data_IF_828924049190
#
_entry.id   IF_828924049190
#
_cell.length_a   1.000
_cell.length_b   1.000
_cell.length_c   1.000
_cell.angle_alpha   90.00
_cell.angle_beta   90.00
_cell.angle_gamma   90.00
#
_symmetry.space_group_name_H-M   'P 1'
#
loop_
_entity.id
_entity.type
_entity.pdbx_description
1 polymer ?
#
# COMPACT_ATOMS: atom_id res chain seq x y z
N UNK A 1 -35.88 30.15 -20.21
CA UNK A 1 -35.32 29.44 -19.02
C UNK A 1 -34.65 28.89 -19.17
N UNK A 2 -33.38 28.59 -18.16
CA UNK A 2 -32.32 29.07 -18.35
C UNK A 2 -31.33 27.37 -18.57
N UNK A 3 -29.88 27.94 -18.89
CA UNK A 3 -28.91 27.26 -19.42
C UNK A 3 -28.38 26.41 -17.83
N UNK A 4 -28.57 24.75 -17.88
CA UNK A 4 -27.61 24.52 -16.33
C UNK A 4 -26.76 23.69 -17.71
N UNK A 5 -25.36 24.82 -17.29
CA UNK A 5 -24.01 24.62 -17.30
C UNK A 5 -23.78 24.36 -15.63
N UNK A 6 -23.74 23.25 -15.71
CA UNK A 6 -23.26 22.50 -13.80
C UNK A 6 -21.70 22.32 -14.19
N UNK A 7 -21.31 23.24 -12.77
CA UNK A 7 -19.77 23.48 -13.17
C UNK A 7 -19.07 21.85 -12.60
N UNK A 8 -17.91 21.86 -13.48
CA UNK A 8 -17.02 20.65 -12.86
C UNK A 8 -15.65 21.34 -12.04
N UNK A 9 -16.27 22.46 -11.86
CA UNK A 9 -14.56 23.24 -11.08
C UNK A 9 -15.34 22.63 -9.22
N UNK A 10 -15.21 21.29 -8.95
CA UNK A 10 -14.68 21.45 -7.39
C UNK A 10 -13.62 20.92 -7.13
N UNK A 11 -12.64 21.36 -6.85
CA UNK A 11 -12.07 21.43 -5.76
C UNK A 11 -12.49 21.60 -4.43
N UNK A 12 -12.88 20.52 -3.49
CA UNK A 12 -13.51 20.62 -2.16
C UNK A 12 -12.02 20.51 -1.05
N UNK A 13 -12.35 21.72 -0.53
CA UNK A 13 -11.22 22.05 0.78
C UNK A 13 -12.04 21.11 1.91
N UNK A 14 -11.47 20.55 2.95
CA UNK A 14 -12.41 20.17 4.39
C UNK A 14 -11.52 20.23 5.49
N UNK A 15 -12.26 20.41 6.84
CA UNK A 15 -11.65 20.55 8.01
C UNK A 15 -11.91 19.80 8.93
N UNK A 16 -10.57 19.51 9.65
CA UNK A 16 -10.87 18.87 11.20
C UNK A 16 -10.16 19.43 12.24
N UNK A 17 -10.96 18.97 12.86
CA UNK A 17 -10.09 19.81 14.63
C UNK A 17 -9.04 18.74 15.34
N UNK A 18 -8.51 19.74 15.67
CA UNK A 18 -7.05 18.95 16.42
C UNK A 18 -7.48 18.22 17.67
N UNK A 19 -7.51 17.49 18.11
CA UNK A 19 -7.46 16.49 19.62
C UNK A 19 -5.78 16.43 19.79
N UNK A 20 -5.28 16.92 21.00
CA UNK A 20 -4.07 16.81 21.85
C UNK A 20 -4.09 15.39 22.40
N UNK A 21 -3.05 14.51 22.37
CA UNK A 21 -3.00 13.46 23.28
C UNK A 21 -1.64 13.72 24.32
N UNK A 22 -1.92 13.56 25.52
CA UNK A 22 -1.38 13.71 26.82
C UNK A 22 -1.30 12.35 27.71
N UNK A 23 -0.60 11.41 27.43
CA UNK A 23 -0.57 10.10 28.54
C UNK A 23 1.06 10.08 28.43
N UNK A 24 0.94 9.95 30.31
CA UNK A 24 2.27 9.04 30.44
C UNK A 24 2.87 7.59 30.39
N UNK A 25 3.56 7.16 30.26
CA UNK A 25 3.62 5.62 30.67
C UNK A 25 3.76 5.26 32.05
N UNK A 26 2.98 4.83 32.91
CA UNK A 26 3.61 3.51 33.77
C UNK A 26 4.46 2.10 33.58
N UNK A 27 5.52 2.42 33.93
CA UNK A 27 6.86 0.77 33.32
C UNK A 27 5.98 -0.35 34.47
N UNK A 28 5.91 -1.42 34.13
CA UNK A 28 5.57 -2.71 34.92
C UNK A 28 6.92 -3.84 34.52
N UNK A 29 7.45 -3.90 35.91
CA UNK A 29 9.10 -5.14 35.88
C UNK A 29 8.39 -6.34 36.15
N UNK A 30 8.41 -7.48 35.24
CA UNK A 30 8.49 -8.21 36.13
C UNK A 30 9.44 -9.36 35.36
N UNK A 31 9.84 -9.89 36.48
CA UNK A 31 11.40 -11.04 36.96
C UNK A 31 10.81 -12.45 36.56
N UNK A 32 12.58 -12.69 35.97
CA UNK A 32 12.86 -14.66 34.80
C UNK A 32 13.64 -15.13 36.31
N UNK A 33 12.85 -16.21 36.51
CA UNK A 33 13.55 -17.17 37.41
C UNK A 33 14.15 -18.42 36.34
N UNK A 34 15.49 -18.98 36.37
CA UNK A 34 16.20 -20.23 37.10
C UNK A 34 17.27 -20.72 35.70
N UNK A 35 18.11 -20.45 36.52
CA UNK A 35 19.32 -21.49 35.53
C UNK A 35 19.94 -22.34 36.91
N UNK A 36 20.13 -23.26 36.18
CA UNK A 36 20.78 -24.85 36.66
C UNK A 36 22.44 -24.99 36.53
N UNK A 37 23.10 -24.63 37.20
CA UNK A 37 24.88 -25.03 36.84
C UNK A 37 24.78 -26.77 37.38
N UNK A 38 25.80 -27.48 36.42
CA UNK A 38 25.90 -28.79 37.06
C UNK A 38 27.74 -29.08 36.74
N UNK A 39 28.34 -28.74 38.25
CA UNK A 39 29.68 -29.03 37.91
C UNK A 39 29.85 -30.72 38.05
N UNK A 40 31.11 -31.19 37.23
CA UNK A 40 31.33 -32.50 37.16
C UNK A 40 32.96 -32.36 36.98
N UNK A 41 33.87 -32.59 38.30
CA UNK A 41 35.03 -32.26 38.49
C UNK A 41 35.25 -33.90 38.28
N UNK A 42 36.86 -34.10 37.73
CA UNK A 42 37.33 -35.71 38.38
C UNK A 42 38.99 -34.89 37.64
N UNK A 43 39.91 -35.82 38.39
CA UNK A 43 41.56 -35.30 38.31
C UNK A 43 42.17 -36.99 37.67
N UNK A 44 42.60 -36.76 37.30
CA UNK A 44 43.92 -38.12 37.21
C UNK A 44 45.30 -37.28 36.50
N UNK A 45 46.56 -38.08 37.28
CA UNK A 45 47.82 -37.07 36.93
C UNK A 45 48.45 -38.31 35.98
N UNK A 46 49.16 -38.01 35.22
CA UNK A 46 50.55 -38.41 34.52
C UNK A 46 51.31 -37.46 33.79
N UNK A 47 52.28 -37.03 34.34
CA UNK A 47 53.20 -36.43 33.99
C UNK A 47 54.02 -37.56 33.00
N UNK A 48 54.83 -37.01 31.81
CA UNK A 48 55.67 -36.31 31.44
C UNK A 48 55.63 -36.06 29.87
N UNK A 49 55.72 -34.93 28.80
CA UNK A 49 57.09 -34.59 28.43
C UNK A 49 56.70 -33.38 27.51
N UNK A 50 57.55 -32.39 27.64
CA UNK A 50 57.56 -30.57 26.87
C UNK A 50 58.90 -30.95 25.71
N UNK A 51 58.23 -31.21 24.34
CA UNK A 51 59.30 -30.29 23.62
C UNK A 51 58.12 -30.02 22.23
N UNK A 52 57.90 -28.39 21.87
CA UNK A 52 58.80 -27.93 20.61
C UNK A 52 58.14 -28.31 19.27
N UNK A 53 56.26 -28.12 19.40
CA UNK A 53 55.71 -28.02 17.82
C UNK A 53 54.68 -26.72 18.43
N UNK A 54 54.21 -25.74 18.92
CA UNK A 54 52.69 -24.79 19.40
C UNK A 54 53.38 -23.59 19.23
N UNK A 55 54.12 -23.00 18.63
CA UNK A 55 53.67 -21.05 18.33
C UNK A 55 52.90 -20.59 16.59
N UNK A 56 53.25 -21.68 15.74
CA UNK A 56 52.40 -21.18 14.61
C UNK A 56 50.49 -21.54 15.00
N UNK A 57 50.08 -22.32 15.22
CA UNK A 57 48.74 -22.73 15.71
C UNK A 57 47.71 -22.50 15.92
N UNK A 58 48.20 -21.50 17.02
CA UNK A 58 47.38 -20.63 18.52
C UNK A 58 46.79 -19.32 17.31
N UNK A 59 47.42 -18.52 16.79
CA UNK A 59 47.26 -17.90 15.94
C UNK A 59 45.97 -17.83 15.20
N UNK A 60 46.10 -19.14 14.03
CA UNK A 60 44.41 -19.17 13.94
C UNK A 60 43.36 -19.74 14.26
N UNK A 61 43.73 -20.68 15.55
CA UNK A 61 42.97 -21.26 16.29
C UNK A 61 41.99 -19.84 17.00
N UNK A 62 42.78 -18.50 17.31
CA UNK A 62 41.87 -17.86 17.97
C UNK A 62 41.33 -16.85 17.16
N UNK A 63 41.62 -16.26 15.53
CA UNK A 63 40.57 -16.02 14.84
C UNK A 63 39.93 -16.40 13.97
N UNK A 64 39.69 -18.12 13.98
CA UNK A 64 38.79 -19.14 13.73
C UNK A 64 37.03 -19.13 14.96
N UNK A 65 38.02 -19.16 16.17
CA UNK A 65 36.89 -18.71 17.02
C UNK A 65 36.32 -17.49 16.79
N UNK A 66 36.76 -16.50 16.75
CA UNK A 66 36.46 -15.26 16.60
C UNK A 66 35.65 -15.36 15.49
N UNK A 67 35.71 -15.47 14.08
CA UNK A 67 35.08 -15.66 13.14
C UNK A 67 33.63 -16.22 13.27
N UNK A 68 34.16 -17.59 14.23
CA UNK A 68 32.48 -18.28 14.32
C UNK A 68 31.38 -17.46 15.66
N UNK A 69 32.32 -16.88 16.12
CA UNK A 69 31.27 -16.16 17.78
C UNK A 69 30.55 -14.61 16.77
N UNK A 70 31.69 -14.39 15.99
CA UNK A 70 30.78 -12.97 14.95
C UNK A 70 29.57 -13.39 13.91
N UNK A 71 29.59 -14.87 13.17
CA UNK A 71 28.92 -15.28 12.85
C UNK A 71 27.68 -15.65 13.50
N UNK A 72 27.65 -16.34 14.89
CA UNK A 72 26.89 -16.66 15.87
C UNK A 72 26.02 -15.51 16.10
N UNK A 73 26.50 -14.41 16.93
CA UNK A 73 25.77 -12.87 16.56
C UNK A 73 25.11 -12.88 15.54
N UNK A 74 26.02 -12.62 14.56
CA UNK A 74 25.10 -12.03 13.38
C UNK A 74 23.97 -12.76 12.97
N UNK A 75 23.88 -14.16 12.88
CA UNK A 75 23.38 -15.09 13.05
C UNK A 75 21.34 -14.92 13.32
N UNK A 76 21.87 -14.41 15.33
CA UNK A 76 21.22 -14.06 16.12
C UNK A 76 20.16 -12.89 15.77
N UNK A 77 21.41 -12.07 15.65
CA UNK A 77 21.04 -10.49 15.03
C UNK A 77 19.79 -10.75 13.69
N UNK A 78 20.23 -11.52 13.12
CA UNK A 78 19.08 -11.49 12.07
C UNK A 78 18.04 -11.94 12.26
N UNK A 79 18.07 -13.08 13.12
CA UNK A 79 16.85 -14.02 13.46
C UNK A 79 15.72 -12.87 14.17
N UNK A 80 16.74 -12.26 15.05
CA UNK A 80 16.21 -11.65 16.27
C UNK A 80 15.27 -10.63 14.94
N UNK A 81 15.74 -9.68 14.04
CA UNK A 81 15.13 -8.52 13.01
C UNK A 81 14.34 -9.22 12.56
N UNK A 82 14.06 -10.37 11.78
CA UNK A 82 12.92 -11.12 11.18
C UNK A 82 11.55 -11.14 12.03
N UNK A 83 12.23 -11.91 13.43
CA UNK A 83 11.06 -11.57 14.44
C UNK A 83 10.23 -10.57 14.91
N UNK A 84 11.34 -9.28 15.29
CA UNK A 84 10.73 -8.72 15.35
C UNK A 84 9.97 -7.92 13.87
N UNK A 85 10.23 -7.71 12.88
CA UNK A 85 9.59 -7.73 11.67
C UNK A 85 8.40 -8.59 11.63
N UNK A 86 7.99 -9.55 11.97
CA UNK A 86 6.85 -10.24 11.92
C UNK A 86 5.91 -9.12 12.61
N UNK A 87 6.40 -9.36 14.01
CA UNK A 87 5.67 -8.54 15.25
C UNK A 87 4.58 -7.18 14.55
N UNK A 88 5.83 -6.58 14.46
CA UNK A 88 6.13 -4.86 13.61
C UNK A 88 4.64 -5.16 12.59
N UNK A 89 4.55 -5.78 11.84
CA UNK A 89 3.81 -6.28 10.66
C UNK A 89 2.56 -7.05 11.09
N UNK A 90 3.04 -7.76 12.12
CA UNK A 90 1.22 -7.87 12.66
C UNK A 90 0.52 -7.36 13.72
N UNK A 91 1.08 -6.44 14.05
CA UNK A 91 0.20 -5.24 14.90
C UNK A 91 -0.14 -4.10 13.84
N UNK A 92 0.50 -3.96 13.05
CA UNK A 92 0.14 -3.56 11.91
C UNK A 92 -1.06 -3.31 11.27
N UNK A 93 -0.88 -4.99 10.67
CA UNK A 93 -2.31 -5.38 10.04
C UNK A 93 -3.52 -5.38 10.77
N UNK A 94 -3.18 -6.03 12.49
CA UNK A 94 -3.90 -5.40 13.68
C UNK A 94 -4.65 -4.26 14.24
N UNK A 95 -3.56 -3.35 13.73
CA UNK A 95 -4.17 -1.88 14.22
C UNK A 95 -4.76 -1.08 13.20
N UNK A 96 -4.39 -1.47 11.73
CA UNK A 96 -5.09 -0.48 10.42
C UNK A 96 -4.90 -1.37 9.23
N UNK A 97 -5.70 -1.44 8.50
CA UNK A 97 -5.56 -2.60 7.67
C UNK A 97 -5.02 -1.82 5.97
N UNK A 98 -4.63 -0.94 6.48
CA UNK A 98 -4.77 0.46 5.26
C UNK A 98 -3.43 0.45 5.33
N UNK A 99 -2.58 -0.04 3.83
CA UNK A 99 -1.11 0.20 4.02
C UNK A 99 -0.58 1.92 3.78
N UNK A 100 -1.72 2.41 3.80
CA UNK A 100 -0.85 3.82 3.57
C UNK A 100 -0.99 4.76 4.56
N UNK A 101 0.09 4.48 5.66
CA UNK A 101 0.69 5.48 6.76
C UNK A 101 1.87 5.96 6.92
N UNK A 102 2.10 7.00 7.24
CA UNK A 102 3.56 7.67 7.32
C UNK A 102 4.72 7.08 7.53
N UNK A 103 5.73 6.81 6.84
CA UNK A 103 7.02 5.99 7.11
C UNK A 103 7.34 4.56 6.07
N UNK A 104 5.70 4.13 5.87
CA UNK A 104 5.64 3.09 5.32
C UNK A 104 6.43 2.99 3.72
N UNK A 105 7.36 1.74 3.32
CA UNK A 105 7.42 2.00 1.60
C UNK A 105 6.30 1.45 0.67
N UNK A 106 5.98 2.37 -0.48
CA UNK A 106 5.16 1.51 -1.17
C UNK A 106 6.86 1.24 -2.85
N UNK A 107 5.86 -0.23 -3.28
CA UNK A 107 6.62 -0.32 -4.65
C UNK A 107 5.93 -0.43 -5.39
N UNK A 108 6.14 0.11 -6.59
CA UNK A 108 5.49 -0.05 -7.92
C UNK A 108 6.14 0.57 -9.49
N UNK A 109 5.76 -0.30 -9.96
CA UNK A 109 6.19 0.23 -11.63
C UNK A 109 5.75 0.83 -12.15
N UNK A 110 6.67 1.91 -12.80
CA UNK A 110 6.23 2.92 -13.43
C UNK A 110 5.90 3.12 -15.27
N UNK A 111 4.54 3.51 -15.26
CA UNK A 111 4.41 3.20 -16.89
C UNK A 111 4.40 4.23 -17.62
N UNK A 112 4.87 4.84 -18.71
CA UNK A 112 4.26 5.95 -19.48
C UNK A 112 5.34 7.44 -18.64
N UNK A 113 6.64 6.24 -17.60
CA UNK A 113 7.47 7.71 -17.46
C UNK A 113 8.94 8.07 -18.17
N UNK A 114 9.28 9.36 -17.90
CA UNK A 114 10.38 9.34 -18.14
C UNK A 114 11.53 9.57 -17.11
N UNK A 115 12.86 9.29 -17.52
CA UNK A 115 13.64 9.64 -16.86
C UNK A 115 13.40 11.20 -15.58
N UNK A 116 13.32 10.31 -14.04
CA UNK A 116 14.34 9.63 -13.81
C UNK A 116 12.91 8.90 -13.42
N UNK A 117 12.15 8.50 -13.54
CA UNK A 117 10.58 7.81 -13.26
C UNK A 117 10.50 7.07 -14.01
N UNK A 118 11.39 5.55 -14.23
CA UNK A 118 11.44 4.19 -15.37
C UNK A 118 11.73 3.43 -14.10
N UNK A 119 10.88 2.29 -14.29
CA UNK A 119 10.98 1.04 -13.94
C UNK A 119 10.22 0.66 -12.51
N UNK A 120 10.80 -0.06 -11.72
CA UNK A 120 10.68 -0.04 -9.88
C UNK A 120 11.00 1.14 -9.32
N UNK A 121 10.02 1.77 -9.24
CA UNK A 121 9.87 2.73 -7.72
C UNK A 121 9.91 2.11 -6.53
N UNK A 122 10.50 2.90 -6.01
CA UNK A 122 10.61 2.73 -4.64
C UNK A 122 10.16 3.99 -3.78
N UNK A 123 8.87 4.25 -2.72
CA UNK A 123 8.87 5.46 -2.44
C UNK A 123 8.60 5.06 -1.20
N UNK A 124 8.54 6.47 0.12
CA UNK A 124 8.61 6.13 0.84
C UNK A 124 7.25 7.39 1.43
N UNK A 125 6.46 6.95 1.95
CA UNK A 125 5.22 8.06 2.23
C UNK A 125 5.90 8.64 3.54
N UNK A 126 5.75 9.97 3.60
CA UNK A 126 6.35 11.45 3.80
C UNK A 126 4.82 11.68 4.64
N UNK A 127 4.11 11.67 4.23
CA UNK A 127 2.15 12.24 4.83
C UNK A 127 1.43 11.42 3.83
N UNK A 128 -0.04 11.33 4.73
CA UNK A 128 -1.14 11.07 4.25
C UNK A 128 -1.98 11.75 4.06
N UNK A 129 -2.93 11.91 2.78
CA UNK A 129 -3.46 12.90 3.27
C UNK A 129 -5.39 12.03 2.05
N UNK A 130 -6.12 12.16 3.25
CA UNK A 130 -7.46 11.67 2.61
C UNK A 130 -8.57 12.81 2.07
N UNK A 131 -8.00 13.06 1.30
CA UNK A 131 -10.16 14.03 0.79
C UNK A 131 -10.75 13.86 0.37
N UNK A 132 -12.11 14.12 0.32
CA UNK A 132 -13.28 12.86 0.26
C UNK A 132 -13.50 12.06 -1.31
N UNK A 133 -12.20 12.31 -1.71
CA UNK A 133 -12.16 11.30 -3.20
C UNK A 133 -11.45 10.16 -2.84
N UNK A 134 -10.30 10.54 -2.57
CA UNK A 134 -9.26 9.20 -3.10
C UNK A 134 -7.92 9.73 -1.59
N UNK A 135 -7.44 8.46 -2.01
CA UNK A 135 -5.73 8.52 -1.25
C UNK A 135 -5.08 9.47 -1.95
N UNK A 136 -4.39 10.40 -1.40
CA UNK A 136 -3.34 10.92 -1.66
C UNK A 136 -1.86 11.04 -0.54
N UNK A 137 -0.67 11.05 -1.49
CA UNK A 137 0.34 10.75 -0.73
C UNK A 137 1.42 12.21 -0.73
N UNK A 138 2.04 12.38 0.22
CA UNK A 138 3.43 12.86 -0.29
C UNK A 138 3.95 11.75 0.00
N UNK A 139 5.33 11.62 -1.27
CA UNK A 139 6.02 10.64 -1.65
C UNK A 139 7.43 11.14 -1.50
N UNK A 140 8.31 10.46 -1.19
CA UNK A 140 9.78 10.58 -1.22
C UNK A 140 10.30 9.51 -2.25
N UNK A 141 10.33 9.97 -3.39
CA UNK A 141 10.73 8.52 -4.50
C UNK A 141 12.47 8.59 -4.23
N UNK A 142 12.67 7.20 -3.98
CA UNK A 142 14.14 6.68 -3.70
C UNK A 142 14.58 6.73 -5.19
N UNK A 143 15.78 7.25 -4.96
CA UNK A 143 16.73 6.99 -6.25
C UNK A 143 17.89 5.82 -6.29
N UNK A 144 18.25 5.09 -6.73
CA UNK A 144 19.84 4.31 -6.58
C UNK A 144 20.68 4.88 -6.54
N UNK A 145 21.19 6.34 -6.95
CA UNK A 145 22.02 7.38 -6.84
C UNK A 145 21.10 9.13 -6.81
N UNK A 146 21.40 9.30 -5.98
CA UNK A 146 21.03 11.09 -5.80
C UNK A 146 20.05 11.10 -4.49
N UNK A 147 19.68 12.41 -4.43
CA UNK A 147 18.50 13.23 -3.09
C UNK A 147 17.41 12.27 -3.69
N UNK A 148 16.19 11.69 -2.95
CA UNK A 148 14.84 11.31 -2.74
C UNK A 148 14.64 12.93 -3.64
N UNK A 149 13.59 12.25 -4.63
CA UNK A 149 13.01 13.71 -5.00
C UNK A 149 11.38 13.64 -4.37
N UNK A 150 10.74 14.83 -4.37
CA UNK A 150 9.71 14.79 -3.57
C UNK A 150 8.87 14.69 -4.63
N UNK A 151 7.81 14.09 -4.08
CA UNK A 151 6.45 13.96 -5.24
C UNK A 151 4.88 13.65 -4.45
N UNK A 152 4.26 14.09 -5.26
CA UNK A 152 2.88 13.37 -4.81
C UNK A 152 2.51 12.14 -5.68
N UNK A 153 1.50 11.64 -4.62
CA UNK A 153 0.72 10.25 -5.39
C UNK A 153 -0.61 9.64 -5.15
N UNK A 154 -1.40 10.13 -6.56
CA UNK A 154 -2.53 9.69 -6.11
C UNK A 154 -3.17 8.61 -6.53
N UNK A 155 -4.01 7.78 -5.58
CA UNK A 155 -3.83 6.09 -5.68
C UNK A 155 -5.86 6.10 -5.77
N UNK A 156 -5.52 5.03 -6.52
CA UNK A 156 -7.28 4.72 -7.83
C UNK A 156 -7.66 3.15 -6.92
N UNK A 157 -7.18 3.22 -5.61
CA UNK A 157 -7.26 1.86 -4.79
C UNK A 157 -9.03 1.67 -4.27
N UNK A 158 -9.33 0.40 -5.13
CA UNK A 158 -10.84 0.21 -4.61
C UNK A 158 -11.12 0.10 -2.79
N UNK A 159 -10.00 -0.26 -2.20
CA UNK A 159 -10.43 -0.97 -1.09
C UNK A 159 -10.03 0.20 0.41
N UNK A 160 -9.31 1.39 -0.18
CA UNK A 160 -9.15 1.98 0.54
C UNK A 160 -9.83 3.41 0.10
N UNK A 161 -9.86 3.79 -1.07
CA UNK A 161 -10.50 5.23 -1.29
C UNK A 161 -11.89 5.50 -0.80
N UNK A 162 -12.03 6.83 0.39
CA UNK A 162 -12.91 7.01 0.64
C UNK A 162 -14.42 7.32 -0.09
N UNK A 163 -14.36 7.70 -1.00
CA UNK A 163 -15.71 8.03 -1.91
C UNK A 163 -16.04 6.00 -2.11
N UNK A 164 -15.48 5.15 -2.44
CA UNK A 164 -15.64 3.84 -2.82
C UNK A 164 -16.53 3.56 -1.32
N UNK A 165 -15.42 3.75 0.38
CA UNK A 165 -16.33 3.19 1.19
C UNK A 165 -17.20 3.36 1.25
N UNK A 166 -17.63 5.06 1.25
CA UNK A 166 -18.98 6.25 1.44
C UNK A 166 -20.40 5.27 0.49
N UNK A 167 -19.60 4.71 -0.90
CA UNK A 167 -20.65 4.02 -1.62
C UNK A 167 -21.27 2.95 -1.30
N UNK A 168 -20.34 1.95 -0.31
CA UNK A 168 -20.77 1.03 -0.23
C UNK A 168 -21.37 0.64 1.37
N UNK A 169 -21.16 2.21 2.08
CA UNK A 169 -22.03 2.36 3.38
C UNK A 169 -23.31 2.57 2.96
N UNK A 170 -23.85 3.29 1.78
CA UNK A 170 -24.92 4.05 1.16
C UNK A 170 -25.90 2.43 0.88
N UNK A 171 -25.05 1.98 0.28
CA UNK A 171 -25.35 0.47 -0.61
C UNK A 171 -25.87 -0.30 0.52
N UNK A 172 -25.71 -0.79 1.94
CA UNK A 172 -25.29 -1.42 2.66
C UNK A 172 -24.33 -3.08 2.52
N UNK A 173 -23.29 -2.60 1.84
CA UNK A 173 -22.43 -3.93 1.51
C UNK A 173 -21.00 -3.96 2.13
N UNK A 174 -21.41 -3.58 3.32
CA UNK A 174 -20.69 -3.74 4.15
C UNK A 174 -19.28 -3.18 3.91
N UNK A 175 -18.05 -3.27 5.07
CA UNK A 175 -17.05 -2.58 4.81
C UNK A 175 -15.98 -3.18 4.28
N UNK A 176 -14.76 -2.95 3.53
CA UNK A 176 -13.83 -4.17 2.73
C UNK A 176 -13.12 -4.69 4.06
N UNK A 177 -12.79 -5.96 4.09
CA UNK A 177 -12.06 -6.45 4.86
C UNK A 177 -10.97 -7.51 4.51
N UNK A 178 -10.20 -8.16 5.05
CA UNK A 178 -8.68 -8.81 4.47
C UNK A 178 -9.22 -9.98 3.85
N UNK A 179 -10.42 -10.77 4.55
CA UNK A 179 -10.60 -11.98 4.45
C UNK A 179 -11.98 -11.61 2.82
N UNK A 180 -12.32 -10.92 2.64
CA UNK A 180 -12.94 -10.55 1.45
C UNK A 180 -12.09 -10.46 0.21
N UNK A 181 -11.03 -9.59 0.81
CA UNK A 181 -9.85 -9.51 -0.71
C UNK A 181 -9.09 -10.86 -0.89
N UNK A 182 -9.18 -11.68 -0.35
CA UNK A 182 -8.53 -13.04 -0.51
C UNK A 182 -9.71 -13.80 -1.12
N UNK A 183 -10.64 -13.98 -1.11
CA UNK A 183 -12.31 -14.05 -1.71
C UNK A 183 -11.78 -13.80 -3.12
N UNK A 184 -11.45 -12.26 -3.19
CA UNK A 184 -11.93 -11.84 -4.77
C UNK A 184 -10.03 -11.79 -5.24
N UNK A 185 -9.58 -12.05 -4.85
CA UNK A 185 -8.14 -12.53 -5.39
C UNK A 185 -8.12 -13.88 -6.08
N UNK A 186 -8.96 -14.72 -4.82
CA UNK A 186 -9.19 -16.47 -5.67
C UNK A 186 -10.15 -16.35 -6.66
N UNK A 187 -11.14 -15.23 -6.69
CA UNK A 187 -11.77 -15.43 -7.94
C UNK A 187 -11.22 -15.11 -9.03
N UNK A 188 -10.55 -14.08 -9.02
CA UNK A 188 -9.74 -13.49 -9.94
C UNK A 188 -8.56 -14.70 -10.39
N UNK A 189 -7.85 -15.15 -9.63
CA UNK A 189 -7.36 -16.26 -9.88
C UNK A 189 -7.63 -17.34 -10.83
N UNK A 190 -9.44 -18.16 -10.63
CA UNK A 190 -9.94 -19.24 -11.22
C UNK A 190 -10.33 -18.29 -12.57
N UNK A 191 -10.25 -17.20 -12.82
CA UNK A 191 -10.30 -17.26 -14.30
C UNK A 191 -11.69 -16.39 -14.22
N UNK A 192 -12.93 -16.29 -13.15
CA UNK A 192 -13.94 -16.20 -13.67
C UNK A 192 -14.45 -14.71 -13.20
N UNK A 193 -13.88 -13.76 -12.74
CA UNK A 193 -13.51 -12.56 -13.28
C UNK A 193 -13.57 -12.22 -14.61
N UNK A 194 -12.23 -12.89 -15.74
CA UNK A 194 -12.19 -12.49 -16.58
C UNK A 194 -13.82 -13.17 -17.74
N UNK A 195 -14.21 -14.21 -17.14
CA UNK A 195 -15.58 -14.77 -17.44
C UNK A 195 -16.53 -13.47 -17.45
N UNK A 196 -16.69 -12.86 -16.34
CA UNK A 196 -17.62 -12.01 -15.69
C UNK A 196 -17.24 -10.61 -17.10
N UNK A 197 -16.07 -10.35 -17.47
CA UNK A 197 -15.82 -9.12 -17.86
C UNK A 197 -16.04 -9.43 -19.74
N UNK A 198 -15.98 -10.93 -20.23
CA UNK A 198 -16.04 -11.48 -21.44
C UNK A 198 -16.32 -12.43 -21.80
N UNK A 199 -17.07 -13.36 -21.03
CA UNK A 199 -17.87 -14.69 -21.00
C UNK A 199 -19.12 -14.30 -21.42
N UNK A 200 -19.63 -12.68 -21.54
CA UNK A 200 -21.18 -12.51 -22.50
C UNK A 200 -20.80 -12.33 -23.55
N UNK A 201 -20.16 -11.97 -24.17
CA UNK A 201 -20.42 -12.23 -25.89
C UNK A 201 -21.09 -12.96 -26.82
N UNK A 202 -22.24 -13.93 -25.69
CA UNK A 202 -23.84 -14.07 -26.23
C UNK A 202 -24.63 -13.33 -26.37
N UNK A 203 -24.93 -12.52 -27.43
CA UNK A 203 -25.94 -12.12 -28.04
C UNK A 203 -26.89 -11.87 -27.34
N UNK A 204 -26.62 -11.11 -26.13
CA UNK A 204 -27.99 -10.43 -25.79
C UNK A 204 -28.15 -8.87 -25.71
N UNK A 205 -28.68 -8.33 -26.30
CA UNK A 205 -28.77 -6.65 -25.96
C UNK A 205 -29.32 -6.13 -24.96
N UNK A 206 -28.39 -5.78 -24.44
CA UNK A 206 -28.50 -5.36 -23.01
C UNK A 206 -27.83 -4.18 -22.90
N UNK A 207 -28.06 -3.19 -23.70
CA UNK A 207 -27.15 -2.11 -23.72
C UNK A 207 -27.36 -0.96 -22.83
N UNK A 208 -27.84 -1.32 -21.95
CA UNK A 208 -28.57 -0.37 -21.12
C UNK A 208 -28.06 -0.41 -19.40
N UNK A 209 -27.09 -0.97 -19.00
CA UNK A 209 -26.60 -1.61 -17.90
C UNK A 209 -25.67 -0.38 -17.34
N UNK A 210 -24.87 0.41 -18.02
CA UNK A 210 -24.26 1.19 -17.71
C UNK A 210 -24.93 2.60 -17.10
N UNK A 211 -26.00 2.88 -16.94
CA UNK A 211 -26.91 4.12 -16.33
C UNK A 211 -27.65 3.75 -15.22
N UNK A 212 -27.42 2.20 -14.46
CA UNK A 212 -28.47 1.58 -13.72
C UNK A 212 -28.02 2.87 -12.32
N UNK A 213 -27.08 3.34 -12.09
CA UNK A 213 -26.50 4.16 -10.56
C UNK A 213 -27.37 5.29 -10.20
N UNK A 214 -28.49 5.87 -11.24
CA UNK A 214 -29.42 6.97 -10.45
C UNK A 214 -30.68 6.91 -10.98
N UNK A 215 -30.95 5.87 -11.59
CA UNK A 215 -32.24 5.79 -11.64
C UNK A 215 -33.51 4.63 -11.48
N UNK A 216 -32.79 3.79 -10.60
CA UNK A 216 -33.45 2.56 -9.99
C UNK A 216 -34.11 3.20 -8.57
N UNK A 217 -33.16 4.27 -7.84
CA UNK A 217 -33.82 4.70 -6.67
C UNK A 217 -35.45 5.41 -6.78
N UNK A 218 -35.49 5.66 -8.30
CA UNK A 218 -37.03 6.67 -8.38
C UNK A 218 -38.25 5.65 -8.89
N UNK A 219 -37.91 4.31 -9.63
CA UNK A 219 -39.16 3.65 -10.07
C UNK A 219 -39.54 2.96 -9.21
N UNK A 220 -40.59 3.43 -8.22
CA UNK A 220 -40.54 2.34 -7.24
C UNK A 220 -41.78 1.03 -7.36
N UNK A 221 -40.93 0.34 -8.57
CA UNK A 221 -41.64 -1.23 -8.89
C UNK A 221 -40.68 -2.10 -8.24
N UNK A 222 -42.00 -3.28 -7.74
CA UNK A 222 -41.29 -4.27 -7.04
C UNK A 222 -41.22 -5.17 -7.79
N UNK A 223 -39.70 -4.99 -8.48
CA UNK A 223 -39.09 -5.76 -9.32
C UNK A 223 -38.35 -6.45 -8.25
N UNK A 224 -38.25 -7.61 -8.46
CA UNK A 224 -37.52 -9.00 -7.19
C UNK A 224 -35.92 -8.25 -7.57
N UNK A 225 -35.16 -7.61 -6.43
CA UNK A 225 -33.72 -7.47 -6.49
C UNK A 225 -33.01 -8.53 -6.67
N UNK A 226 -32.35 -9.03 -7.68
CA UNK A 226 -31.63 -9.98 -7.98
C UNK A 226 -30.32 -9.65 -6.51
N UNK A 227 -30.09 -11.17 -5.94
CA UNK A 227 -28.74 -10.69 -5.01
C UNK A 227 -27.61 -10.44 -5.85
N UNK A 228 -27.13 -9.35 -5.32
CA UNK A 228 -25.76 -8.80 -5.35
C UNK A 228 -24.74 -9.39 -5.59
N UNK A 229 -24.03 -10.01 -6.58
CA UNK A 229 -23.03 -10.66 -6.27
C UNK A 229 -22.10 -9.28 -6.50
N UNK A 230 -21.39 -9.70 -4.77
CA UNK A 230 -20.31 -9.18 -4.13
C UNK A 230 -18.88 -9.05 -5.01
N UNK A 231 -18.63 -10.10 -5.63
CA UNK A 231 -17.33 -10.12 -5.96
C UNK A 231 -17.25 -9.48 -7.50
N UNK A 232 -18.70 -10.04 -8.65
CA UNK A 232 -19.08 -9.15 -10.01
C UNK A 232 -18.96 -7.42 -9.71
N UNK A 233 -19.66 -7.23 -8.53
CA UNK A 233 -19.68 -5.75 -8.28
C UNK A 233 -17.77 -5.07 -7.87
N UNK A 234 -17.25 -5.96 -7.12
CA UNK A 234 -15.85 -5.41 -7.14
C UNK A 234 -14.84 -5.00 -8.76
N UNK A 235 -15.17 -6.18 -9.71
CA UNK A 235 -14.42 -6.09 -10.46
C UNK A 235 -15.26 -5.10 -11.52
N UNK A 236 -16.25 -4.32 -11.40
CA UNK A 236 -16.65 -2.83 -11.37
C UNK A 236 -15.92 -1.78 -11.21
N UNK A 237 -15.97 -1.77 -9.60
CA UNK A 237 -15.34 -1.18 -9.04
C UNK A 237 -14.14 -0.89 -9.48
N UNK A 238 -12.79 -1.87 -10.09
CA UNK A 238 -11.93 -1.85 -10.29
C UNK A 238 -11.51 -1.17 -11.20
N UNK A 239 -12.56 -1.96 -12.20
CA UNK A 239 -12.54 -1.13 -13.96
C UNK A 239 -12.46 0.31 -13.52
N UNK A 240 -13.82 1.06 -12.54
CA UNK A 240 -14.34 2.20 -12.45
C UNK A 240 -13.11 2.96 -12.02
N UNK A 241 -12.26 2.56 -11.03
CA UNK A 241 -10.95 3.01 -10.33
C UNK A 241 -9.96 3.34 -11.57
N UNK A 242 -9.80 2.33 -12.33
CA UNK A 242 -8.88 2.15 -13.89
C UNK A 242 -9.28 3.22 -15.11
N UNK A 243 -10.48 3.48 -15.38
CA UNK A 243 -11.37 4.56 -16.13
C UNK A 243 -10.88 5.82 -15.59
N UNK A 244 -11.36 6.32 -13.91
CA UNK A 244 -11.23 7.42 -13.60
C UNK A 244 -9.53 7.45 -13.58
N UNK A 245 -8.30 6.90 -13.48
CA UNK A 245 -7.28 6.96 -13.11
C UNK A 245 -6.80 7.56 -14.78
N UNK A 246 -7.44 7.18 -15.62
CA UNK A 246 -6.90 7.57 -17.31
C UNK A 246 -7.24 8.53 -17.54
N UNK A 247 -9.17 8.47 -17.05
CA UNK A 247 -9.38 9.96 -17.85
C UNK A 247 -8.78 10.93 -16.84
N UNK A 248 -8.34 11.20 -15.64
CA UNK A 248 -7.88 11.70 -14.64
C UNK A 248 -6.02 12.29 -15.32
N UNK A 249 -5.51 11.47 -15.95
CA UNK A 249 -4.00 11.15 -16.71
C UNK A 249 -3.99 11.81 -17.97
N UNK A 250 -5.12 11.92 -18.61
CA UNK A 250 -5.28 12.22 -19.51
C UNK A 250 -5.90 14.10 -19.88
N UNK A 251 -6.64 14.37 -18.61
CA UNK A 251 -6.87 15.50 -18.45
C UNK A 251 -5.76 15.98 -17.82
N UNK A 252 -4.55 15.74 -17.31
CA UNK A 252 -3.34 16.49 -16.57
C UNK A 252 -2.40 16.60 -17.35
N UNK A 253 -2.81 15.77 -18.93
CA UNK A 253 -1.40 15.76 -20.34
C UNK A 253 -2.09 17.08 -20.97
N UNK A 254 -3.28 16.60 -21.65
CA UNK A 254 -4.44 17.76 -22.30
C UNK A 254 -4.35 19.18 -21.48
N UNK A 255 -4.50 19.03 -20.80
CA UNK A 255 -4.58 20.79 -19.92
C UNK A 255 -3.30 21.31 -19.57
N UNK A 256 -2.10 20.68 -20.22
CA UNK A 256 -0.52 21.47 -20.23
C UNK A 256 -0.61 22.89 -21.38
N UNK A 257 -1.33 23.86 -20.41
CA UNK A 257 -0.75 25.15 -21.44
C UNK A 257 -2.11 26.00 -21.88
N UNK A 258 -3.41 25.64 -21.43
CA UNK A 258 -4.21 26.73 -22.42
C UNK A 258 -5.41 27.70 -21.23
N UNK A 259 -5.72 26.65 -20.31
CA UNK A 259 -6.89 27.64 -19.84
C UNK A 259 -6.39 28.05 -17.91
N UNK A 260 -6.83 30.15 -17.66
CA UNK A 260 -7.14 30.18 -16.79
C UNK A 260 -5.51 30.56 -15.98
N UNK A 261 -4.78 30.40 -16.59
CA UNK A 261 -3.00 31.05 -15.93
C UNK A 261 -3.09 30.29 -14.50
N UNK A 262 -3.95 28.69 -14.33
CA UNK A 262 -3.79 28.02 -13.40
C UNK A 262 -2.71 27.03 -13.71
N UNK A 263 -1.63 27.15 -13.11
CA UNK A 263 -0.57 26.05 -13.16
C UNK A 263 -0.90 24.33 -12.76
N UNK A 264 -1.46 23.56 -13.92
CA UNK A 264 -1.71 21.86 -13.34
C UNK A 264 -0.65 21.43 -13.05
N UNK A 265 -0.53 20.72 -11.89
CA UNK A 265 0.45 19.83 -11.57
C UNK A 265 0.87 19.21 -12.68
N UNK A 266 2.55 19.17 -12.60
CA UNK A 266 2.92 18.00 -14.09
C UNK A 266 3.01 16.38 -13.48
N UNK A 267 2.03 15.79 -14.16
CA UNK A 267 2.22 14.19 -14.18
C UNK A 267 3.58 13.71 -14.56
N UNK A 268 4.21 13.05 -13.49
CA UNK A 268 5.18 12.36 -14.00
C UNK A 268 5.50 10.92 -14.67
N UNK A 269 4.45 10.16 -13.94
CA UNK A 269 4.12 8.65 -14.54
C UNK A 269 2.99 8.31 -14.07
N UNK A 270 2.22 7.49 -14.34
CA UNK A 270 1.01 6.32 -13.51
C UNK A 270 2.40 5.23 -12.97
N UNK A 271 1.67 4.91 -12.20
CA UNK A 271 2.38 3.77 -10.77
C UNK A 271 1.37 3.02 -10.85
N UNK A 272 1.98 1.30 -11.19
CA UNK A 272 1.01 0.42 -10.99
C UNK A 272 1.72 -0.36 -9.45
N UNK A 273 0.23 -0.53 -8.72
CA UNK A 273 1.25 -1.19 -7.41
C UNK A 273 0.62 -2.57 -7.41
N UNK A 274 1.06 -3.38 -7.51
CA UNK A 274 0.44 -5.02 -7.47
C UNK A 274 0.28 -5.65 -5.91
N UNK A 275 -0.79 -5.80 -6.14
CA UNK A 275 -1.88 -6.58 -4.67
C UNK A 275 -1.94 -8.04 -5.24
N UNK A 276 -1.59 -8.91 -4.38
CA UNK A 276 -1.96 -10.33 -3.99
C UNK A 276 -0.92 -11.39 -4.29
N UNK A 277 0.74 -10.91 -5.14
CA UNK A 277 1.70 -11.63 -5.09
C UNK A 277 1.86 -11.82 -6.61
N UNK A 278 1.90 -12.91 -6.88
CA UNK A 278 3.15 -13.41 -7.82
C UNK A 278 2.10 -13.44 -9.23
N UNK A 279 0.42 -13.52 -8.56
CA UNK A 279 -0.06 -13.14 -10.03
C UNK A 279 -0.34 -11.76 -11.24
N UNK A 280 0.11 -11.54 -12.15
CA UNK A 280 0.29 -11.22 -13.14
C UNK A 280 -1.28 -10.56 -13.78
N UNK A 281 -2.39 -9.30 -12.99
CA UNK A 281 -3.18 -9.70 -13.13
C UNK A 281 -3.80 -8.05 -13.05
N UNK A 282 -4.25 -7.81 -14.33
CA UNK A 282 -5.04 -6.04 -13.83
C UNK A 282 -5.33 -5.27 -12.69
N UNK A 283 -6.85 -6.60 -12.70
CA UNK A 283 -7.89 -6.47 -11.47
C UNK A 283 -6.98 -6.72 -10.00
N UNK A 284 -5.91 -7.28 -10.12
CA UNK A 284 -5.16 -7.32 -8.82
C UNK A 284 -3.73 -5.79 -8.77
N UNK A 285 -3.78 -5.06 -9.06
CA UNK A 285 -3.47 -3.73 -9.49
C UNK A 285 -4.01 -2.48 -9.31
N UNK A 286 -3.06 -1.68 -8.14
CA UNK A 286 -3.38 -0.34 -7.65
C UNK A 286 -2.96 0.81 -8.42
N UNK A 287 -3.99 0.99 -9.54
CA UNK A 287 -3.57 2.56 -10.05
C UNK A 287 -3.37 3.51 -9.41
N UNK A 288 -2.33 4.47 -10.19
CA UNK A 288 -2.02 5.49 -9.59
C UNK A 288 -0.99 6.77 -10.58
N UNK A 289 -1.15 8.05 -10.26
CA UNK A 289 -0.79 9.11 -10.62
C UNK A 289 0.28 9.63 -9.78
N UNK A 290 1.68 9.55 -9.99
CA UNK A 290 2.86 10.30 -9.48
C UNK A 290 2.73 11.99 -10.19
N UNK A 291 2.80 12.54 -9.16
CA UNK A 291 2.62 14.55 -9.84
C UNK A 291 4.15 14.87 -9.03
N UNK A 292 4.22 15.93 -9.71
CA UNK A 292 4.93 17.18 -9.20
C UNK A 292 4.76 17.42 -8.08
N UNK A 293 5.32 17.85 -6.53
CA UNK A 293 4.84 18.50 -5.44
C UNK A 293 5.23 19.86 -5.77
N UNK A 294 3.85 20.83 -5.42
CA UNK A 294 3.64 22.20 -5.42
C UNK A 294 4.39 22.98 -4.04
N UNK A 295 4.67 23.35 -3.24
CA UNK A 295 5.24 24.11 -2.26
C UNK A 295 4.18 25.40 -2.43
N UNK A 296 3.78 25.65 -0.98
CA UNK A 296 3.05 26.78 -0.55
C UNK A 296 1.54 26.40 -0.71
N UNK A 297 1.21 25.66 -1.94
CA UNK A 297 -0.04 25.32 -1.62
C UNK A 297 -0.43 24.76 -0.41
N UNK A 298 -0.56 25.11 0.55
CA UNK A 298 -0.93 24.81 2.05
C UNK A 298 -2.67 25.05 1.75
N UNK A 299 -3.14 24.18 1.73
CA UNK A 299 -4.73 23.49 2.03
C UNK A 299 -5.48 24.52 2.84
N UNK A 300 -4.88 26.14 3.22
CA UNK A 300 -4.86 26.93 4.48
C UNK A 300 -5.69 28.24 3.74
N UNK A 301 -5.97 28.17 2.52
CA UNK A 301 -6.41 29.32 2.05
C UNK A 301 -8.34 28.94 2.08
N UNK A 302 -9.47 29.59 2.97
CA UNK A 302 -10.11 29.83 3.10
C UNK A 302 -10.74 30.68 2.07
N UNK A 303 -11.66 30.96 1.29
CA UNK A 303 -12.26 31.71 0.68
C UNK A 303 -13.68 30.62 -0.06
#
# INVERSE_FOLDING_TARGET
MPQRHFCDFFFFFFFIPTFSPTLRPHAILTSCPHCTIQHTTRQGPGVFDRTIFSTRLRAGAMSAILESIKRFFLGLARGAGDFYRSIVNWLKMAYSPNPYYRGNIITGTAVGGRAPFEGNLRMVIAQVFQPSDWTVLEVAVLRPSGTPFKAVLKLFDRRFSPCIQRARQRRGLGAWTPEFEEEFVDYVRRGAANEYLWGSDSDEEDDDDFKRDEADEEAGGEGEKKPVNLLEEEVIRQSQCDGIANARLNRLQSRMGVEKGIRLPKAHCTVQIPVGGDVDNRLLEVSGILMEYVPGFSCDDTE
#
